data_IF_926349036379
#
_entry.id   IF_926349036379
#
_cell.length_a   1.000
_cell.length_b   1.000
_cell.length_c   1.000
_cell.angle_alpha   90.00
_cell.angle_beta   90.00
_cell.angle_gamma   90.00
#
_symmetry.space_group_name_H-M   'P 1'
#
loop_
_entity.id
_entity.type
_entity.pdbx_description
1 polymer ?
#
# COMPACT_ATOMS: atom_id res chain seq x y z
N UNK A 1 -23.34 -5.19 20.40
CA UNK A 1 -22.87 -6.27 21.12
C UNK A 1 -21.34 -6.19 21.30
N UNK A 2 -20.09 -6.26 20.94
CA UNK A 2 -19.06 -6.06 21.24
C UNK A 2 -18.90 -4.97 22.16
N UNK A 3 -19.28 -3.72 21.56
CA UNK A 3 -19.06 -2.46 22.21
C UNK A 3 -19.83 -2.53 23.56
N UNK A 4 -21.07 -3.52 23.74
CA UNK A 4 -21.63 -3.71 24.90
C UNK A 4 -20.96 -4.39 25.98
N UNK A 5 -20.57 -5.67 25.48
CA UNK A 5 -19.16 -6.70 26.32
C UNK A 5 -17.92 -5.24 26.75
N UNK A 6 -17.50 -4.58 25.71
CA UNK A 6 -16.40 -3.84 26.21
C UNK A 6 -16.97 -3.05 27.38
N UNK A 7 -18.14 -2.51 27.63
CA UNK A 7 -18.76 -1.53 28.30
C UNK A 7 -19.12 -2.35 29.84
N UNK A 8 -19.77 -3.48 29.57
CA UNK A 8 -19.40 -3.88 30.62
C UNK A 8 -18.32 -5.23 31.36
N UNK A 9 -17.51 -4.43 30.72
CA UNK A 9 -15.69 -4.76 31.32
C UNK A 9 -15.95 -6.74 30.92
N UNK A 10 -16.19 -7.18 30.39
CA UNK A 10 -16.94 -8.72 30.38
C UNK A 10 -14.94 -9.08 29.69
N UNK A 11 -14.71 -10.29 30.34
CA UNK A 11 -13.09 -11.10 30.03
C UNK A 11 -12.86 -11.22 28.69
N UNK A 12 -11.90 -11.03 28.19
CA UNK A 12 -11.57 -10.93 26.62
C UNK A 12 -11.98 -12.41 26.07
N UNK A 13 -11.84 -13.55 27.12
CA UNK A 13 -12.16 -14.88 26.33
C UNK A 13 -13.15 -14.64 25.81
N UNK A 14 -14.21 -14.12 26.16
CA UNK A 14 -15.81 -13.66 25.94
C UNK A 14 -15.80 -12.87 24.74
N UNK A 15 -15.12 -12.09 24.73
CA UNK A 15 -15.16 -10.39 23.82
C UNK A 15 -14.23 -11.45 22.00
N UNK A 16 -13.84 -12.17 22.50
CA UNK A 16 -12.56 -12.74 21.29
C UNK A 16 -13.77 -13.42 20.14
N UNK A 17 -14.96 -13.87 20.78
CA UNK A 17 -15.26 -14.88 19.51
C UNK A 17 -16.50 -13.50 18.90
N UNK A 18 -16.74 -12.49 19.07
CA UNK A 18 -17.15 -11.78 18.82
C UNK A 18 -16.35 -10.78 18.11
N UNK A 19 -15.49 -10.62 18.33
CA UNK A 19 -13.87 -10.07 17.43
C UNK A 19 -13.87 -10.90 16.27
N UNK A 20 -13.73 -12.50 16.45
CA UNK A 20 -13.42 -13.49 15.46
C UNK A 20 -14.71 -13.01 14.44
N UNK A 21 -15.89 -13.26 14.86
CA UNK A 21 -16.96 -12.87 13.91
C UNK A 21 -17.35 -11.71 12.98
N UNK A 22 -16.67 -10.48 13.56
CA UNK A 22 -16.48 -9.45 13.06
C UNK A 22 -15.55 -9.31 12.24
N UNK A 23 -14.68 -9.83 12.32
CA UNK A 23 -13.48 -10.14 11.18
C UNK A 23 -13.84 -11.23 9.90
N UNK A 24 -14.88 -11.87 10.19
CA UNK A 24 -15.19 -12.42 9.09
C UNK A 24 -15.87 -11.76 8.24
N UNK A 25 -16.93 -10.36 8.62
CA UNK A 25 -17.36 -9.83 7.63
C UNK A 25 -16.89 -8.35 7.39
N UNK A 26 -15.47 -8.38 7.61
CA UNK A 26 -15.41 -6.63 7.69
C UNK A 26 -14.89 -6.45 6.64
N UNK A 27 -14.79 -6.66 5.25
CA UNK A 27 -15.36 -6.49 4.09
C UNK A 27 -16.52 -5.91 3.81
N UNK A 28 -17.91 -6.22 4.35
CA UNK A 28 -18.64 -5.02 4.34
C UNK A 28 -18.87 -4.40 5.36
N UNK A 29 -17.93 -4.26 6.31
CA UNK A 29 -17.74 -3.04 7.44
C UNK A 29 -17.84 -2.19 6.58
N UNK A 30 -18.34 -0.92 7.46
CA UNK A 30 -17.98 0.73 8.27
C UNK A 30 -17.16 1.15 8.97
N UNK A 31 -16.50 2.19 8.28
CA UNK A 31 -15.66 2.97 9.63
C UNK A 31 -16.58 3.13 11.25
N UNK A 32 -18.04 3.72 10.74
CA UNK A 32 -18.37 3.50 12.25
C UNK A 32 -18.48 2.57 12.84
N UNK A 33 -18.42 1.28 12.16
CA UNK A 33 -18.29 -0.06 13.07
C UNK A 33 -17.16 -0.51 13.65
N UNK A 34 -16.15 0.12 12.80
CA UNK A 34 -14.38 0.13 13.94
C UNK A 34 -14.74 0.87 14.49
N UNK A 35 -15.41 2.06 14.69
CA UNK A 35 -15.11 3.13 15.97
C UNK A 35 -15.78 2.48 16.93
N UNK A 36 -14.76 1.51 17.53
CA UNK A 36 -14.56 1.11 18.78
C UNK A 36 -14.51 2.17 20.43
N UNK A 37 -15.37 3.28 21.01
CA UNK A 37 -14.38 3.91 21.72
C UNK A 37 -13.82 3.12 22.56
N UNK A 38 -12.74 3.70 23.14
CA UNK A 38 -11.90 3.42 24.37
C UNK A 38 -12.47 3.30 25.93
N UNK A 39 -12.06 2.65 26.96
CA UNK A 39 -13.03 2.74 27.54
C UNK A 39 -11.77 2.89 28.69
N UNK A 40 -11.40 4.00 29.66
CA UNK A 40 -10.97 4.34 30.80
C UNK A 40 -11.38 5.71 30.91
N UNK A 41 -10.70 5.72 32.62
CA UNK A 41 -10.14 7.03 33.50
C UNK A 41 -8.89 7.80 33.20
N UNK A 42 -8.02 6.92 32.81
CA UNK A 42 -6.83 7.58 31.98
C UNK A 42 -7.29 8.11 30.50
N UNK A 43 -6.76 9.01 30.26
CA UNK A 43 -6.55 9.57 28.80
C UNK A 43 -5.91 9.13 27.66
N UNK A 44 -6.47 7.82 27.50
CA UNK A 44 -5.99 6.75 26.35
C UNK A 44 -6.48 6.93 25.01
N UNK A 45 -5.63 6.62 24.09
CA UNK A 45 -6.23 6.65 22.96
C UNK A 45 -8.08 6.83 22.73
N UNK A 46 -8.37 8.15 22.07
CA UNK A 46 -10.36 7.76 22.27
C UNK A 46 -11.15 6.79 21.16
N UNK A 47 -9.86 5.89 20.32
CA UNK A 47 -10.62 4.36 20.06
C UNK A 47 -9.54 3.43 20.73
N UNK A 48 -10.22 2.32 20.67
CA UNK A 48 -9.78 1.27 21.17
C UNK A 48 -9.19 0.55 19.75
N UNK A 49 -8.01 0.77 19.55
CA UNK A 49 -7.13 0.66 18.17
C UNK A 49 -6.69 -0.98 18.31
N UNK A 50 -6.42 -1.51 19.51
CA UNK A 50 -5.83 -2.84 19.88
C UNK A 50 -6.82 -3.86 19.87
N UNK A 51 -8.63 -3.57 19.71
CA UNK A 51 -9.46 -3.91 19.00
C UNK A 51 -9.78 -4.33 17.68
N UNK A 52 -9.56 -3.03 17.47
CA UNK A 52 -9.50 -3.22 15.64
C UNK A 52 -8.37 -3.48 15.21
N UNK A 53 -7.13 -3.94 16.04
CA UNK A 53 -6.05 -4.42 15.74
C UNK A 53 -6.21 -6.49 15.46
N UNK A 54 -6.96 -6.45 17.14
CA UNK A 54 -7.50 -8.04 16.60
C UNK A 54 -8.74 -8.34 15.83
N UNK A 55 -9.04 -7.41 15.61
CA UNK A 55 -10.37 -7.98 14.29
C UNK A 55 -9.32 -7.73 12.98
N UNK A 56 -8.91 -7.20 12.77
CA UNK A 56 -7.91 -7.01 11.62
C UNK A 56 -7.34 -7.76 11.34
N UNK A 57 -6.05 -8.45 12.30
CA UNK A 57 -5.59 -10.12 12.17
C UNK A 57 -6.52 -10.92 12.14
N UNK A 58 -7.51 -11.01 12.59
CA UNK A 58 -8.59 -12.16 12.98
C UNK A 58 -9.03 -12.37 11.11
N UNK A 59 -9.72 -11.28 10.64
CA UNK A 59 -9.98 -11.01 8.97
C UNK A 59 -9.09 -11.39 8.23
N UNK A 60 -7.56 -11.30 8.27
CA UNK A 60 -6.13 -11.00 7.30
C UNK A 60 -5.81 -13.01 7.32
N UNK A 61 -6.19 -13.38 8.82
CA UNK A 61 -5.81 -15.06 9.25
C UNK A 61 -6.84 -16.08 8.37
N UNK A 62 -8.11 -15.45 8.75
CA UNK A 62 -8.76 -16.35 8.18
C UNK A 62 -9.61 -15.99 6.90
N UNK A 63 -9.05 -15.24 6.04
CA UNK A 63 -9.46 -14.56 4.53
C UNK A 63 -9.29 -16.06 3.50
N UNK A 64 -10.22 -16.21 3.16
CA UNK A 64 -10.71 -17.61 2.19
C UNK A 64 -11.34 -17.00 0.89
N UNK A 65 -11.16 -15.87 0.59
CA UNK A 65 -11.60 -14.64 -0.28
C UNK A 65 -10.95 -15.42 -1.70
N UNK A 66 -11.50 -15.88 -2.65
CA UNK A 66 -11.12 -16.23 -4.29
C UNK A 66 -10.39 -15.13 -4.58
N UNK A 67 -10.77 -13.91 -4.41
CA UNK A 67 -10.19 -12.85 -5.43
C UNK A 67 -9.71 -11.75 -3.88
N UNK A 68 -9.08 -10.90 -4.59
CA UNK A 68 -8.18 -9.49 -4.08
C UNK A 68 -9.50 -8.72 -3.69
N UNK A 69 -10.87 -8.67 -3.89
CA UNK A 69 -11.93 -7.31 -3.65
C UNK A 69 -12.17 -7.18 -1.84
N UNK A 70 -12.16 -8.34 -1.22
CA UNK A 70 -12.38 -8.20 0.15
C UNK A 70 -10.74 -7.56 0.89
N UNK A 71 -9.86 -8.39 0.76
CA UNK A 71 -8.54 -7.25 1.16
C UNK A 71 -8.83 -6.09 0.84
N UNK A 72 -9.19 -5.73 -0.32
CA UNK A 72 -9.27 -4.61 -1.21
C UNK A 72 -10.01 -3.59 -0.28
N UNK A 73 -11.15 -4.21 -0.02
CA UNK A 73 -12.42 -3.07 0.67
C UNK A 73 -11.98 -2.87 2.06
N UNK A 74 -11.18 -3.86 3.26
CA UNK A 74 -10.97 -4.11 3.97
C UNK A 74 -9.55 -3.00 4.15
N UNK A 75 -8.68 -2.59 3.36
CA UNK A 75 -7.59 -2.01 3.08
C UNK A 75 -7.89 -0.64 3.08
N UNK A 76 -8.99 -0.05 2.41
CA UNK A 76 -9.99 1.72 2.11
C UNK A 76 -10.69 1.85 3.47
N UNK A 77 -11.20 0.47 4.30
CA UNK A 77 -11.98 0.95 5.29
C UNK A 77 -10.77 1.06 6.52
N UNK A 78 -9.78 0.59 6.22
CA UNK A 78 -8.35 0.73 7.64
C UNK A 78 -8.01 2.29 7.18
N UNK A 79 -7.63 2.42 6.22
CA UNK A 79 -7.20 3.91 5.51
C UNK A 79 -8.19 4.91 5.84
N UNK A 80 -9.41 4.79 5.84
CA UNK A 80 -10.51 5.69 6.23
C UNK A 80 -10.66 5.80 7.74
N UNK A 81 -10.78 4.86 8.64
CA UNK A 81 -10.59 4.34 10.11
C UNK A 81 -8.75 5.54 10.62
N UNK A 82 -7.98 5.35 9.62
CA UNK A 82 -6.61 5.47 10.00
C UNK A 82 -6.56 7.53 10.52
N UNK A 83 -7.16 7.78 9.16
CA UNK A 83 -7.79 9.15 9.20
C UNK A 83 -8.70 9.77 10.11
N UNK A 84 -9.45 8.96 10.48
CA UNK A 84 -10.09 9.49 11.89
C UNK A 84 -9.60 9.29 12.99
N UNK A 85 -8.36 8.58 13.51
CA UNK A 85 -7.54 8.49 14.42
C UNK A 85 -6.55 9.31 14.40
N UNK A 86 -6.09 9.31 13.07
CA UNK A 86 -4.95 10.34 12.64
C UNK A 86 -5.30 11.79 13.81
N UNK A 87 -6.47 11.75 13.82
CA UNK A 87 -6.57 13.48 14.23
C UNK A 87 -6.94 13.91 15.79
N UNK A 88 -6.90 11.94 16.78
CA UNK A 88 -6.92 11.74 18.04
C UNK A 88 -4.80 12.19 18.47
N UNK A 89 -5.19 13.40 19.24
CA UNK A 89 -3.49 14.13 19.79
C UNK A 89 -3.01 13.29 20.55
N UNK A 90 -3.90 11.99 21.34
CA UNK A 90 -3.27 10.86 22.08
C UNK A 90 -2.60 9.69 21.32
N UNK A 91 -2.52 9.35 19.81
CA UNK A 91 -2.29 8.57 19.59
C UNK A 91 -0.95 8.58 19.26
N UNK A 92 -0.40 7.39 19.65
CA UNK A 92 0.53 6.75 19.31
C UNK A 92 1.69 6.56 18.07
N UNK A 93 2.52 7.29 17.87
CA UNK A 93 3.11 7.14 16.47
C UNK A 93 3.39 5.16 16.06
N UNK A 94 3.30 4.41 17.35
CA UNK A 94 3.99 2.89 16.79
C UNK A 94 2.05 2.54 16.45
N UNK A 95 1.55 2.59 17.15
CA UNK A 95 -0.14 2.33 16.84
C UNK A 95 -0.46 2.74 15.74
N UNK A 96 -0.31 4.07 15.15
CA UNK A 96 -0.12 4.73 13.91
C UNK A 96 0.34 3.95 13.01
N UNK A 97 1.54 3.86 12.98
CA UNK A 97 2.48 2.77 12.09
C UNK A 97 1.70 1.34 11.93
N UNK A 98 1.68 0.58 13.11
CA UNK A 98 0.84 -0.53 13.30
C UNK A 98 0.15 -0.34 12.39
N UNK A 99 -0.76 0.08 12.25
CA UNK A 99 -2.39 0.07 11.41
C UNK A 99 -1.94 0.06 10.04
N UNK A 100 -1.39 1.68 9.66
CA UNK A 100 -0.61 1.63 8.28
C UNK A 100 -0.04 0.71 7.53
N UNK A 101 0.57 -0.07 8.40
CA UNK A 101 1.54 -1.72 7.95
C UNK A 101 0.38 -2.42 7.61
N UNK A 102 -0.62 -3.00 8.41
CA UNK A 102 -1.77 -3.22 8.21
C UNK A 102 -2.73 -3.15 7.46
N UNK A 103 -3.19 -1.97 6.58
CA UNK A 103 -3.63 -1.83 5.51
C UNK A 103 -2.70 -2.10 4.64
N UNK A 104 -1.05 -2.07 4.04
CA UNK A 104 -0.20 -1.72 3.57
C UNK A 104 0.06 -3.46 2.96
N UNK A 105 -0.48 -4.16 4.00
CA UNK A 105 0.13 -5.63 4.00
C UNK A 105 -1.15 -6.06 2.99
N UNK A 106 -2.30 -5.58 3.40
CA UNK A 106 -3.83 -5.72 2.57
C UNK A 106 -3.46 -5.96 0.67
N UNK A 107 -3.15 -4.82 0.61
CA UNK A 107 -2.73 -4.00 -0.18
C UNK A 107 -1.71 -4.60 -1.66
N UNK A 108 -0.72 -5.23 -0.75
CA UNK A 108 0.79 -5.96 -1.15
C UNK A 108 -0.20 -6.57 -2.54
N UNK A 109 0.54 -6.20 -3.75
CA UNK A 109 0.12 -6.95 -4.71
C UNK A 109 -0.97 -6.11 -5.89
N UNK A 110 -1.71 -5.29 -4.95
CA UNK A 110 -2.48 -5.10 -5.93
C UNK A 110 -2.10 -3.60 -6.46
N UNK A 111 -2.89 -2.80 -7.56
CA UNK A 111 -2.76 -1.55 -8.27
C UNK A 111 -3.29 -0.05 -7.37
N UNK A 112 -3.97 -0.58 -6.13
CA UNK A 112 -4.00 0.98 -5.33
C UNK A 112 -3.23 1.66 -5.17
N UNK A 113 -3.98 2.99 -4.98
CA UNK A 113 -3.35 4.18 -4.89
C UNK A 113 -2.91 4.37 -3.03
N UNK A 114 -1.40 4.89 -3.23
CA UNK A 114 -1.51 5.19 -1.42
C UNK A 114 -1.98 6.28 -0.79
N UNK A 115 -3.03 6.81 -1.72
CA UNK A 115 -3.32 7.99 -1.27
C UNK A 115 -4.17 7.94 0.42
N UNK A 116 -5.48 6.86 0.37
CA UNK A 116 -5.46 7.00 1.95
C UNK A 116 -4.41 6.57 2.70
N UNK A 117 -3.80 6.33 2.95
CA UNK A 117 -2.24 6.31 3.72
C UNK A 117 -1.57 7.79 3.69
N UNK A 118 -1.71 8.43 2.58
CA UNK A 118 -1.08 9.75 2.64
C UNK A 118 -1.82 10.56 3.13
N UNK A 119 -3.04 11.01 3.08
CA UNK A 119 -4.06 11.37 3.60
C UNK A 119 -4.45 11.16 5.46
N UNK A 120 -3.92 10.00 5.68
CA UNK A 120 -3.79 10.10 6.90
C UNK A 120 -2.55 9.81 7.56
N UNK A 121 -1.50 10.61 6.95
CA UNK A 121 -0.24 11.12 7.47
C UNK A 121 0.08 11.97 7.72
N UNK A 122 -0.76 13.27 6.53
CA UNK A 122 -0.90 14.48 6.44
C UNK A 122 -1.88 14.94 7.96
N UNK A 123 -2.86 14.17 7.66
CA UNK A 123 -3.57 14.67 9.12
C UNK A 123 -3.07 14.34 10.35
N UNK A 124 -1.97 13.30 10.46
CA UNK A 124 -1.22 12.82 11.97
C UNK A 124 -0.39 13.97 12.18
N UNK A 125 0.15 14.48 11.47
CA UNK A 125 0.93 15.36 11.12
C UNK A 125 1.08 16.44 11.70
N UNK A 126 -0.90 17.32 10.99
CA UNK A 126 -0.85 18.79 11.38
C UNK A 126 -1.75 18.26 12.46
N UNK A 127 -1.73 17.47 13.34
CA UNK A 127 -1.96 17.14 14.59
C UNK A 127 -1.28 16.79 15.40
N UNK A 128 -0.11 16.17 15.43
CA UNK A 128 1.12 15.98 16.56
C UNK A 128 1.91 17.16 15.88
N UNK A 129 2.18 18.31 15.83
CA UNK A 129 3.02 19.02 15.61
C UNK A 129 4.31 19.04 16.60
N UNK A 130 3.90 18.62 17.60
CA UNK A 130 5.05 18.09 18.68
C UNK A 130 6.02 17.20 18.35
N UNK A 131 5.57 16.27 17.44
CA UNK A 131 6.57 15.15 17.59
C UNK A 131 7.84 15.60 16.60
N UNK A 132 9.34 14.65 16.99
CA UNK A 132 10.52 15.12 16.48
C UNK A 132 10.67 14.45 15.51
N UNK A 133 11.62 14.99 14.51
CA UNK A 133 12.03 14.71 13.48
C UNK A 133 12.20 13.11 12.89
N UNK A 134 12.52 12.13 14.18
CA UNK A 134 12.29 10.63 13.93
C UNK A 134 11.13 10.21 13.72
N UNK A 135 9.84 10.74 14.45
CA UNK A 135 8.38 10.28 14.60
C UNK A 135 8.22 10.46 13.39
N UNK A 136 8.30 11.83 12.82
CA UNK A 136 7.50 12.12 11.42
C UNK A 136 8.61 11.03 10.67
N UNK A 137 9.92 11.00 10.90
CA UNK A 137 10.45 10.01 9.80
C UNK A 137 9.69 8.72 9.49
N UNK A 138 9.16 8.37 10.92
CA UNK A 138 8.77 7.33 11.25
C UNK A 138 7.26 6.64 10.48
N UNK A 139 6.54 7.34 11.52
CA UNK A 139 5.47 7.90 10.56
C UNK A 139 5.25 7.72 9.07
N UNK A 140 6.20 8.44 8.28
CA UNK A 140 6.18 8.97 6.79
C UNK A 140 6.94 7.69 5.99
N UNK A 141 7.25 6.48 6.79
CA UNK A 141 8.71 5.49 6.48
C UNK A 141 7.49 4.50 5.19
N UNK A 142 6.18 4.47 5.56
CA UNK A 142 5.33 3.79 5.02
C UNK A 142 4.60 4.32 3.60
N UNK A 143 4.92 5.41 3.03
CA UNK A 143 4.60 5.95 2.19
C UNK A 143 5.14 5.17 1.15
N UNK A 144 4.32 5.05 -0.12
CA UNK A 144 5.14 4.33 -1.65
C UNK A 144 4.46 6.21 -2.08
N UNK A 145 5.21 6.77 -2.54
CA UNK A 145 5.41 7.81 -3.24
C UNK A 145 4.85 7.85 -4.65
N UNK A 146 5.38 6.21 -5.29
CA UNK A 146 5.05 5.56 -6.74
C UNK A 146 3.76 5.45 -6.65
N UNK A 147 3.14 4.56 -5.79
CA UNK A 147 1.44 4.70 -5.56
C UNK A 147 0.61 5.64 -5.62
N UNK A 148 0.81 7.08 -5.63
CA UNK A 148 0.44 8.08 -5.05
C UNK A 148 -0.28 8.69 -6.47
N UNK A 149 -1.55 9.38 -6.17
CA UNK A 149 -2.32 10.27 -7.39
C UNK A 149 -1.58 11.54 -8.08
N UNK A 150 -1.39 12.31 -8.83
CA UNK A 150 -0.79 13.35 -8.95
C UNK A 150 -0.89 14.35 -8.37
N UNK A 151 -2.33 14.74 -8.19
CA UNK A 151 -2.99 15.60 -6.92
C UNK A 151 -2.27 15.60 -5.53
N UNK A 152 -2.24 13.85 -5.14
CA UNK A 152 -2.04 13.72 -4.02
C UNK A 152 -0.17 14.24 -3.65
N UNK A 153 0.63 13.74 -4.99
CA UNK A 153 1.89 14.49 -5.19
C UNK A 153 2.14 15.90 -5.07
N UNK A 154 1.27 16.55 -5.79
CA UNK A 154 1.52 17.80 -5.49
C UNK A 154 1.08 18.68 -4.39
N UNK A 155 -0.15 18.02 -3.36
CA UNK A 155 -0.12 18.38 -2.04
C UNK A 155 0.99 18.04 -0.77
N UNK A 156 1.56 16.78 -1.06
CA UNK A 156 3.04 16.52 -0.35
C UNK A 156 4.06 17.23 -0.85
N UNK A 157 4.11 17.61 -2.66
CA UNK A 157 5.31 18.99 -2.23
C UNK A 157 5.21 20.02 -1.69
N UNK A 158 3.81 20.37 -1.44
CA UNK A 158 3.91 21.77 -0.49
C UNK A 158 3.83 21.25 0.48
N UNK A 159 3.37 20.11 1.22
CA UNK A 159 3.37 20.31 3.18
C UNK A 159 4.71 20.27 3.34
N UNK A 160 4.86 21.48 4.45
CA UNK A 160 5.57 21.68 5.34
C UNK A 160 6.08 20.57 6.39
N UNK A 161 5.26 19.82 6.77
CA UNK A 161 5.52 18.75 7.96
C UNK A 161 6.05 17.82 7.55
N UNK A 162 6.19 17.18 6.17
CA UNK A 162 6.86 16.24 5.85
C UNK A 162 8.59 16.15 6.08
N UNK A 163 9.17 15.18 5.97
CA UNK A 163 10.72 15.29 6.10
C UNK A 163 10.88 15.50 4.58
N UNK A 164 11.95 16.19 4.15
CA UNK A 164 12.31 16.97 2.94
C UNK A 164 13.29 15.83 3.01
N UNK A 165 13.30 14.52 2.90
CA UNK A 165 13.97 13.49 1.71
C UNK A 165 12.48 12.96 1.40
N UNK A 166 10.94 13.21 1.91
CA UNK A 166 10.30 12.90 1.69
C UNK A 166 9.25 13.71 0.18
N UNK A 167 9.91 14.64 0.75
CA UNK A 167 8.92 15.81 -0.38
C UNK A 167 10.08 15.90 -1.75
N UNK A 168 11.41 15.69 -1.71
CA UNK A 168 12.10 15.39 -2.71
C UNK A 168 11.81 13.69 -3.39
N UNK A 169 11.92 13.26 -2.89
CA UNK A 169 11.46 11.48 -3.57
C UNK A 169 9.87 11.90 -4.22
N UNK A 170 8.84 12.64 -3.40
CA UNK A 170 7.72 13.38 -4.30
C UNK A 170 7.78 13.78 -5.59
N UNK A 171 8.78 14.56 -5.32
CA UNK A 171 8.71 15.62 -6.71
C UNK A 171 9.69 14.77 -7.75
N UNK A 172 10.41 13.90 -7.61
CA UNK A 172 11.02 13.30 -8.27
C UNK A 172 10.02 12.00 -9.21
N UNK A 173 9.59 11.46 -8.12
CA UNK A 173 8.12 10.28 -8.88
C UNK A 173 7.53 11.23 -9.86
N UNK A 174 6.79 12.93 -9.49
CA UNK A 174 6.38 13.50 -10.22
C UNK A 174 6.23 14.23 -11.31
N UNK A 175 8.20 14.10 -11.03
CA UNK A 175 8.84 14.75 -12.70
C UNK A 175 8.45 13.18 -13.53
N UNK A 176 8.85 11.68 -13.09
CA UNK A 176 9.14 10.63 -13.65
C UNK A 176 8.07 10.45 -14.34
N UNK A 177 6.57 10.54 -13.69
CA UNK A 177 4.88 10.64 -14.17
C UNK A 177 4.90 11.59 -15.74
N UNK A 178 5.67 12.90 -15.11
CA UNK A 178 4.94 14.14 -16.44
C UNK A 178 6.17 13.53 -17.40
N UNK A 179 7.36 13.44 -17.80
CA UNK A 179 8.03 12.40 -18.61
C UNK A 179 7.59 11.56 -19.46
N UNK A 180 7.08 10.76 -18.40
CA UNK A 180 6.35 9.43 -19.36
C UNK A 180 5.10 10.10 -20.05
N UNK A 181 4.27 10.52 -19.67
CA UNK A 181 2.63 11.30 -20.39
C UNK A 181 2.90 11.72 -21.40
N UNK A 182 4.42 12.81 -20.95
CA UNK A 182 4.93 13.76 -22.07
C UNK A 182 5.45 12.55 -23.41
N UNK A 183 6.19 11.71 -23.23
CA UNK A 183 7.36 10.30 -24.18
C UNK A 183 5.63 9.84 -24.62
N UNK A 184 4.72 9.51 -24.10
CA UNK A 184 2.99 9.10 -24.94
C UNK A 184 2.75 10.38 -26.20
N UNK A 185 2.57 10.83 -25.64
CA UNK A 185 1.86 12.27 -26.35
C UNK A 185 2.49 12.37 -27.50
N UNK A 186 4.22 12.52 -27.24
CA UNK A 186 4.44 12.68 -28.85
C UNK A 186 4.75 11.39 -29.24
N UNK A 187 4.83 10.57 -28.90
CA UNK A 187 4.14 9.12 -29.40
C UNK A 187 3.04 9.22 -30.39
N UNK A 188 1.71 9.53 -29.93
CA UNK A 188 0.89 9.77 -30.71
C UNK A 188 0.66 11.02 -31.87
N UNK A 189 1.33 11.71 -31.20
CA UNK A 189 1.56 12.85 -32.14
C UNK A 189 2.43 12.53 -34.11
N UNK A 190 3.58 11.43 -33.61
CA UNK A 190 4.01 10.71 -34.94
C UNK A 190 3.08 9.44 -35.36
N UNK A 191 2.39 9.30 -34.79
CA UNK A 191 1.16 8.24 -35.71
C UNK A 191 0.33 8.73 -36.19
N UNK A 192 -0.13 9.90 -35.81
CA UNK A 192 -1.71 10.94 -36.41
C UNK A 192 -0.78 11.66 -37.53
N UNK A 193 0.35 11.73 -37.69
CA UNK A 193 1.44 12.44 -38.86
C UNK A 193 1.31 11.44 -39.91
N UNK A 194 2.01 10.00 -39.44
CA UNK A 194 2.04 9.08 -40.27
C UNK A 194 0.90 8.54 -40.93
N UNK A 195 -0.81 9.14 -40.88
CA UNK A 195 -2.07 9.04 -41.16
C UNK A 195 -2.48 10.15 -42.11
N UNK A 196 -1.63 11.78 -41.67
CA UNK A 196 -1.95 12.89 -42.77
C UNK A 196 -1.16 13.26 -43.82
N UNK A 197 -0.26 12.44 -44.47
CA UNK A 197 0.51 12.40 -45.27
C UNK A 197 -0.08 11.90 -46.72
N UNK A 198 -1.44 12.18 -47.15
CA UNK A 198 -1.69 12.31 -48.45
C UNK A 198 -3.00 13.67 -47.95
N UNK A 199 -2.23 14.89 -48.28
CA UNK A 199 -2.97 15.79 -49.44
C UNK A 199 -2.49 17.02 -49.15
N UNK A 200 -2.10 18.08 -50.18
CA UNK A 200 -1.22 19.56 -50.82
C UNK A 200 -0.90 20.23 -49.61
N UNK A 201 -0.04 21.14 -49.44
CA UNK A 201 0.50 22.51 -49.74
C UNK A 201 -0.32 23.22 -48.67
N UNK A 202 1.27 24.16 -47.93
CA UNK A 202 0.84 25.28 -47.75
C UNK A 202 2.29 25.71 -46.34
N UNK A 203 2.97 26.43 -46.75
CA UNK A 203 3.91 26.99 -45.70
C UNK A 203 3.39 27.55 -44.41
N UNK A 204 3.57 27.64 -43.48
CA UNK A 204 4.43 29.25 -43.08
C UNK A 204 5.67 29.13 -42.44
N UNK A 205 6.66 30.09 -42.68
CA UNK A 205 7.76 29.75 -42.20
C UNK A 205 7.58 30.31 -40.72
N UNK A 206 8.79 29.77 -39.66
CA UNK A 206 8.90 30.47 -38.49
C UNK A 206 9.85 30.07 -37.25
N UNK A 207 11.28 30.46 -37.92
CA UNK A 207 12.12 30.66 -36.52
C UNK A 207 12.81 28.99 -36.57
N UNK A 208 14.08 29.78 -37.24
CA UNK A 208 15.22 28.65 -37.10
C UNK A 208 16.12 28.28 -35.51
N UNK A 209 15.57 29.60 -34.91
CA UNK A 209 16.61 28.39 -33.51
C UNK A 209 15.22 27.43 -32.55
N UNK A 210 14.32 27.65 -32.61
CA UNK A 210 13.45 26.35 -32.33
C UNK A 210 13.69 24.93 -32.87
N UNK A 211 14.33 25.13 -34.71
CA UNK A 211 14.03 23.74 -34.97
C UNK A 211 15.90 22.66 -34.52
N UNK A 212 16.58 24.03 -33.96
CA UNK A 212 17.77 23.04 -33.44
C UNK A 212 17.42 22.66 -32.09
N UNK A 213 17.01 23.16 -30.99
CA UNK A 213 16.50 22.74 -30.23
C UNK A 213 15.62 21.49 -29.81
N UNK A 214 14.46 21.12 -30.93
CA UNK A 214 13.53 20.04 -31.15
C UNK A 214 15.16 19.07 -31.71
N UNK A 215 15.77 19.11 -32.36
CA UNK A 215 17.22 18.14 -33.21
C UNK A 215 17.84 18.05 -32.37
N UNK A 216 17.93 18.41 -31.36
CA UNK A 216 19.10 18.49 -29.98
C UNK A 216 17.98 17.29 -28.89
N UNK A 217 16.99 17.94 -28.75
CA UNK A 217 15.89 17.03 -28.16
C UNK A 217 15.23 15.95 -28.44
N UNK A 218 15.51 15.46 -29.70
CA UNK A 218 15.22 14.16 -30.76
C UNK A 218 16.79 13.41 -30.22
N UNK A 219 17.48 14.25 -30.78
CA UNK A 219 19.09 13.38 -30.53
C UNK A 219 19.56 12.80 -29.06
N UNK A 220 18.97 13.42 -28.02
CA UNK A 220 19.67 13.40 -26.65
C UNK A 220 18.11 11.97 -26.11
N UNK A 221 16.72 11.99 -27.17
CA UNK A 221 15.88 10.96 -26.79
C UNK A 221 16.68 9.78 -27.23
N UNK A 222 16.69 9.90 -28.54
CA UNK A 222 17.73 9.05 -29.11
C UNK A 222 18.40 7.94 -28.03
N UNK A 223 19.92 8.83 -27.68
CA UNK A 223 20.19 8.57 -27.00
C UNK A 223 20.24 7.86 -25.50
N UNK A 224 18.72 8.42 -24.51
CA UNK A 224 18.01 8.25 -23.99
C UNK A 224 17.56 6.56 -24.09
N UNK A 225 16.88 6.26 -25.24
CA UNK A 225 16.23 4.99 -25.74
C UNK A 225 17.42 3.88 -25.84
N UNK A 226 18.51 4.63 -26.25
CA UNK A 226 19.46 3.29 -26.85
C UNK A 226 20.31 3.08 -25.16
N UNK A 227 20.50 3.87 -24.31
CA UNK A 227 20.81 3.51 -22.87
C UNK A 227 19.94 3.08 -22.13
N UNK A 228 18.06 3.66 -22.22
CA UNK A 228 17.58 2.72 -21.57
C UNK A 228 17.78 0.89 -22.41
N UNK A 229 17.97 0.33 -23.68
CA UNK A 229 18.27 -0.31 -24.29
C UNK A 229 19.22 -1.38 -23.59
N UNK A 230 20.14 -0.62 -23.75
CA UNK A 230 21.83 -1.02 -22.77
C UNK A 230 21.07 -1.78 -21.57
N UNK A 231 20.25 -0.69 -20.50
CA UNK A 231 20.15 -1.16 -19.68
C UNK A 231 19.49 -2.22 -19.00
N UNK A 232 18.60 -2.70 -19.86
CA UNK A 232 17.73 -3.48 -20.38
C UNK A 232 17.67 -4.96 -20.68
N UNK A 233 19.15 -4.65 -21.48
CA UNK A 233 19.99 -5.88 -22.08
C UNK A 233 20.96 -5.96 -20.35
N UNK A 234 21.76 -5.36 -20.04
CA UNK A 234 22.27 -5.24 -18.91
C UNK A 234 21.30 -6.07 -17.55
N UNK A 235 20.71 -5.83 -17.74
CA UNK A 235 19.24 -6.16 -16.14
C UNK A 235 19.47 -7.74 -16.84
N UNK A 236 18.54 -8.05 -18.60
CA UNK A 236 18.82 -9.33 -18.70
C UNK A 236 19.78 -9.95 -18.68
N UNK A 237 20.87 -9.97 -18.49
CA UNK A 237 22.71 -10.71 -18.35
C UNK A 237 22.82 -10.50 -17.19
N UNK A 238 22.50 -9.74 -16.20
CA UNK A 238 22.35 -9.45 -14.58
C UNK A 238 21.42 -10.93 -14.46
N UNK A 239 20.22 -10.81 -14.66
CA UNK A 239 18.92 -11.93 -14.13
C UNK A 239 19.25 -12.57 -14.99
N UNK A 240 19.98 -13.57 -15.79
CA UNK A 240 20.25 -14.08 -17.33
C UNK A 240 20.93 -15.15 -16.12
N UNK A 241 21.94 -15.14 -15.14
CA UNK A 241 23.03 -15.96 -14.67
C UNK A 241 22.12 -16.66 -13.78
N UNK A 242 20.94 -16.32 -13.27
CA UNK A 242 20.05 -16.96 -11.99
C UNK A 242 18.69 -17.33 -12.61
N UNK A 243 18.30 -18.28 -13.10
CA UNK A 243 17.39 -19.05 -12.80
C UNK A 243 16.41 -19.61 -14.16
N UNK A 244 16.24 -20.40 -14.97
CA UNK A 244 16.06 -21.27 -15.73
C UNK A 244 14.83 -21.90 -15.31
N UNK A 245 13.35 -20.96 -15.96
CA UNK A 245 12.25 -21.78 -15.65
C UNK A 245 11.55 -22.84 -14.72
N UNK A 246 10.96 -22.04 -14.07
CA UNK A 246 9.92 -22.59 -12.88
C UNK A 246 8.63 -21.74 -13.05
N UNK A 247 7.61 -22.60 -13.79
CA UNK A 247 6.14 -22.04 -13.92
C UNK A 247 6.06 -21.50 -12.71
N UNK A 248 5.65 -20.46 -12.13
CA UNK A 248 4.95 -19.49 -10.89
C UNK A 248 4.09 -19.92 -10.91
N UNK A 249 3.81 -21.23 -10.06
CA UNK A 249 2.23 -21.62 -9.51
C UNK A 249 2.05 -20.18 -8.78
N UNK A 250 0.96 -19.76 -8.44
CA UNK A 250 0.14 -19.00 -7.32
C UNK A 250 0.26 -18.90 -6.21
N UNK A 251 1.10 -19.72 -5.59
CA UNK A 251 1.33 -20.28 -4.21
C UNK A 251 2.43 -19.48 -2.94
N UNK A 252 2.22 -18.37 -2.86
CA UNK A 252 3.12 -17.76 -1.93
C UNK A 252 3.37 -16.18 -1.07
N UNK A 253 2.18 -15.76 -1.56
CA UNK A 253 1.79 -14.12 -1.18
C UNK A 253 1.43 -13.87 0.09
N UNK A 254 0.02 -14.78 0.12
CA UNK A 254 -0.75 -15.21 1.17
C UNK A 254 -0.07 -16.11 2.05
N UNK A 255 0.82 -16.58 2.06
CA UNK A 255 1.38 -17.24 2.72
C UNK A 255 2.45 -16.24 3.73
N UNK A 256 3.24 -15.72 2.85
CA UNK A 256 4.41 -14.42 3.23
C UNK A 256 3.48 -13.70 4.28
N UNK A 257 2.16 -12.68 4.01
CA UNK A 257 1.37 -12.18 4.36
C UNK A 257 1.01 -12.79 5.68
N UNK A 258 0.45 -14.09 5.97
CA UNK A 258 0.06 -14.87 6.94
C UNK A 258 1.51 -14.95 8.25
N UNK A 259 2.33 -15.10 7.64
CA UNK A 259 3.55 -14.84 8.59
C UNK A 259 4.00 -13.56 8.93
N UNK A 260 4.02 -12.13 8.35
CA UNK A 260 3.68 -11.14 8.67
C UNK A 260 2.83 -10.65 10.52
N UNK A 261 1.59 -11.15 9.60
CA UNK A 261 0.53 -11.67 10.92
C UNK A 261 0.85 -12.10 12.41
N UNK A 262 1.78 -13.32 12.03
CA UNK A 262 1.48 -14.44 13.10
C UNK A 262 0.46 -15.35 12.97
N UNK A 263 0.20 -15.51 11.52
CA UNK A 263 -1.43 -16.34 11.49
C UNK A 263 -0.35 -18.12 10.78
N UNK A 264 0.72 -17.99 10.95
CA UNK A 264 1.43 -19.29 10.52
C UNK A 264 0.97 -20.51 11.59
N UNK A 265 -0.39 -21.44 11.76
CA UNK A 265 -0.26 -22.37 12.55
C UNK A 265 0.34 -23.79 11.47
N UNK A 266 1.90 -23.91 12.10
CA UNK A 266 2.15 -25.11 12.24
C UNK A 266 1.08 -26.56 11.96
N UNK A 267 0.75 -26.20 11.11
CA UNK A 267 0.37 -27.92 10.66
C UNK A 267 1.10 -28.93 10.03
N UNK A 268 2.22 -28.87 11.39
CA UNK A 268 2.93 -31.04 11.00
C UNK A 268 1.83 -31.82 11.02
N UNK A 269 1.53 -32.42 10.32
CA UNK A 269 0.34 -33.80 10.05
C UNK A 269 1.10 -34.41 11.40
N UNK A 270 0.32 -34.17 12.24
CA UNK A 270 0.26 -35.26 13.44
C UNK A 270 -0.32 -36.52 12.84
N UNK A 271 0.36 -37.82 12.64
CA UNK A 271 0.19 -38.92 12.42
C UNK A 271 0.29 -39.66 13.08
N UNK A 272 -0.71 -39.36 14.50
CA UNK A 272 -0.40 -40.51 15.28
C UNK A 272 -1.69 -41.09 14.98
N UNK A 273 -0.40 -42.57 14.65
CA UNK A 273 -0.51 -43.83 14.52
C UNK A 273 -0.61 -44.37 15.98
N UNK A 274 -1.86 -44.60 16.46
CA UNK A 274 -2.03 -45.44 18.05
C UNK A 274 -1.71 -46.60 17.57
N UNK A 275 -0.53 -47.11 18.07
CA UNK A 275 -0.12 -48.69 18.35
C UNK A 275 -0.73 -49.89 18.94
N UNK A 276 -1.88 -50.47 18.20
CA UNK A 276 -2.60 -51.35 19.50
C UNK A 276 -1.63 -52.22 20.05
N UNK A 277 -1.55 -52.10 21.38
CA UNK A 277 -0.73 -53.11 22.19
C UNK A 277 -1.86 -54.12 21.97
N UNK A 278 -1.04 -55.57 21.49
CA UNK A 278 -1.30 -56.96 21.73
C UNK A 278 -1.54 -57.16 22.75
N UNK A 279 -2.24 -57.71 23.78
CA UNK A 279 -2.36 -57.97 25.10
C UNK A 279 -2.65 -59.79 24.35
N UNK A 280 -1.39 -60.10 24.94
CA UNK A 280 -1.74 -62.01 24.91
C UNK A 280 -2.35 -62.64 26.31
N UNK A 281 -3.26 -63.27 26.28
CA UNK A 281 -4.22 -64.03 27.38
C UNK A 281 -3.35 -65.13 27.95
N UNK A 282 -3.34 -65.01 29.34
CA UNK A 282 -2.54 -66.48 29.54
C UNK A 282 -3.81 -67.55 30.01
#
# INVERSE_FOLDING_TARGET
>A
MLRSAIELEVNPECRNPFEVRIGKQLDEATIRDLSIPSQGYAKEEQYDTECVRRILKSFYCNYTGPDASGLIAVAELVEDFLAQVASDIDLKTSTFTSLADMSIAASEGTRRSSDGIYRAIDIYLDRHRYLTRSEREEACRLLDCNKMSPDACEHAAQNEWLPLRLVVQVLFVGQLKLRDTIAKEVSYDDRLKQLGDEEEGGEPARNSSSKEVLTEIEKMGSKALELERECCSMREEIQGDSCSGVKREKISMWKEMKRKFGCISSMHDCNCHVKKKKLHPR
#
